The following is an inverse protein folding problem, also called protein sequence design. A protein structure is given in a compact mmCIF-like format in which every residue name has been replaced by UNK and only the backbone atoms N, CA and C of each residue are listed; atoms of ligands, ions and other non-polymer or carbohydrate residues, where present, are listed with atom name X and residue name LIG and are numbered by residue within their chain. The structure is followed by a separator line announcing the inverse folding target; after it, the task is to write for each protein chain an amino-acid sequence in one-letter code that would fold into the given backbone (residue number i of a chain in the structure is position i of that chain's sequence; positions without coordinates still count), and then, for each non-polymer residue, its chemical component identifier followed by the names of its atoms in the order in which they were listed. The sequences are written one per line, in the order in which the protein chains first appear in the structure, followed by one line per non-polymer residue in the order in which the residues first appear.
data_IF_757395346495
#
_entry.id   IF_757395346495
#
_cell.length_a   1.000
_cell.length_b   1.000
_cell.length_c   1.000
_cell.angle_alpha   90.00
_cell.angle_beta   90.00
_cell.angle_gamma   90.00
#
_symmetry.space_group_name_H-M   'P 1'
#
loop_
_entity.id
_entity.type
_entity.pdbx_description
1 polymer ?
#
# COMPACT_ATOMS: atom_id res chain seq x y z
N UNK A 1 -4.78 -8.42 -2.92
CA UNK A 1 -4.32 -9.18 -3.83
C UNK A 1 -3.69 -10.70 -2.92
N UNK A 2 -3.30 -11.74 -3.95
CA UNK A 2 -2.87 -12.66 -2.89
C UNK A 2 -1.29 -12.94 -2.39
N UNK A 3 -1.03 -13.16 -1.43
CA UNK A 3 0.31 -12.99 -0.84
C UNK A 3 1.61 -13.48 -1.67
N UNK A 4 1.49 -13.94 -2.93
CA UNK A 4 2.26 -14.50 -4.10
C UNK A 4 2.39 -12.74 -4.83
N UNK A 5 1.24 -12.56 -5.08
CA UNK A 5 1.32 -11.49 -6.08
C UNK A 5 2.00 -10.73 -5.17
N UNK A 6 2.04 -10.26 -3.80
CA UNK A 6 2.85 -9.00 -2.63
C UNK A 6 4.22 -9.49 -2.94
N UNK A 7 4.28 -10.98 -2.32
CA UNK A 7 5.56 -11.37 -2.51
C UNK A 7 6.96 -11.17 -3.98
N UNK A 8 6.17 -10.75 -4.83
CA UNK A 8 6.20 -10.71 -6.47
C UNK A 8 6.29 -8.94 -6.80
N UNK A 9 5.79 -8.35 -5.79
CA UNK A 9 6.28 -6.71 -6.12
C UNK A 9 7.00 -6.12 -5.44
N UNK A 10 7.37 -5.44 -7.16
CA UNK A 10 8.76 -4.31 -7.08
C UNK A 10 8.04 -2.59 -6.20
N UNK A 11 8.37 -2.97 -4.75
CA UNK A 11 8.00 -1.66 -3.99
C UNK A 11 8.99 -0.70 -4.24
N UNK A 12 8.64 0.64 -4.60
CA UNK A 12 9.26 1.49 -5.26
C UNK A 12 8.47 3.04 -4.44
N UNK A 13 9.08 4.02 -4.38
CA UNK A 13 8.35 5.53 -4.28
C UNK A 13 7.84 5.58 -5.22
N UNK A 14 6.38 6.24 -4.97
CA UNK A 14 5.27 6.55 -5.88
C UNK A 14 4.43 5.63 -6.13
N UNK A 15 4.33 4.40 -5.40
CA UNK A 15 3.38 3.90 -5.62
C UNK A 15 2.02 3.88 -5.13
N UNK A 16 1.25 3.81 -5.41
CA UNK A 16 -0.42 3.47 -5.21
C UNK A 16 -0.94 2.12 -4.82
N UNK A 17 -1.62 1.99 -3.42
CA UNK A 17 -2.63 1.19 -3.66
C UNK A 17 -4.01 1.35 -3.26
N UNK A 18 -5.09 0.43 -4.07
CA UNK A 18 -6.61 0.37 -4.05
C UNK A 18 -7.30 -0.29 -2.56
N UNK A 19 -7.47 0.12 -2.12
CA UNK A 19 -7.78 -0.02 -0.44
C UNK A 19 -9.37 0.56 -0.26
N UNK A 20 -10.47 -0.47 -0.20
CA UNK A 20 -12.05 0.23 0.02
C UNK A 20 -12.59 0.94 -1.01
N UNK A 21 -12.20 0.59 -1.77
CA UNK A 21 -12.66 1.32 -3.20
C UNK A 21 -11.49 2.95 -3.46
N UNK A 22 -10.77 3.64 -2.58
CA UNK A 22 -10.31 4.38 -2.83
C UNK A 22 -8.82 3.79 -2.94
N UNK A 23 -7.71 4.85 -3.48
CA UNK A 23 -6.56 4.84 -3.55
C UNK A 23 -5.31 5.58 -2.61
N UNK A 24 -4.64 4.83 -2.07
CA UNK A 24 -3.78 5.64 -1.22
C UNK A 24 -1.98 5.42 -1.78
N UNK A 25 -1.67 5.97 -1.00
CA UNK A 25 0.09 6.32 -1.10
C UNK A 25 0.47 5.24 -0.19
N UNK A 26 1.79 4.69 -1.19
CA UNK A 26 1.96 3.43 -0.47
C UNK A 26 3.21 4.11 0.40
N UNK A 27 3.42 4.15 2.07
CA UNK A 27 4.80 4.87 2.12
C UNK A 27 5.55 4.21 2.56
N UNK A 28 5.78 2.95 3.15
CA UNK A 28 6.25 1.99 3.73
C UNK A 28 5.54 0.43 3.42
N UNK A 29 6.29 -1.04 3.49
CA UNK A 29 5.31 -2.30 3.62
C UNK A 29 6.30 -2.97 4.38
N UNK A 30 5.75 -3.73 5.41
CA UNK A 30 6.11 -5.00 6.17
C UNK A 30 5.74 -6.20 5.48
N UNK A 31 7.31 -7.00 4.95
CA UNK A 31 7.40 -8.06 4.45
C UNK A 31 7.06 -8.96 4.93
N UNK A 32 7.40 -9.33 6.42
CA UNK A 32 7.38 -10.70 7.19
C UNK A 32 5.61 -10.72 7.41
N UNK A 33 5.04 -9.17 8.08
CA UNK A 33 3.58 -9.79 7.83
C UNK A 33 3.14 -9.27 6.44
N UNK A 34 3.31 -9.12 5.35
CA UNK A 34 2.87 -8.70 4.06
C UNK A 34 1.34 -7.64 4.38
N UNK A 35 2.25 -6.52 4.92
CA UNK A 35 1.30 -5.23 5.48
C UNK A 35 1.83 -4.09 4.34
N UNK A 36 1.00 -3.30 4.14
CA UNK A 36 0.98 -2.03 3.13
C UNK A 36 0.99 -1.28 4.51
N UNK A 37 1.75 -0.13 4.60
CA UNK A 37 1.46 0.94 5.25
C UNK A 37 1.08 2.01 4.09
N UNK A 38 -0.42 2.25 4.32
CA UNK A 38 -0.88 3.29 3.49
C UNK A 38 -1.41 4.85 3.98
N UNK A 39 -1.04 6.09 3.66
CA UNK A 39 -0.94 7.37 3.85
C UNK A 39 -2.26 7.78 2.57
N UNK A 40 -3.23 8.98 3.15
CA UNK A 40 -3.73 9.91 2.14
C UNK A 40 -3.82 11.07 2.70
N UNK A 41 -3.77 12.28 1.90
CA UNK A 41 -3.41 13.16 2.33
C UNK A 41 -4.33 14.14 2.69
N UNK A 42 -5.96 13.32 3.22
CA UNK A 42 -7.11 13.57 3.54
C UNK A 42 -6.97 13.94 5.25
N UNK A 43 -6.02 13.20 5.77
CA UNK A 43 -5.80 13.44 7.67
C UNK A 43 -5.59 11.97 7.95
N UNK A 44 -4.28 11.09 7.44
CA UNK A 44 -3.44 10.16 8.23
C UNK A 44 -2.31 11.01 8.78
N UNK A 45 -1.50 10.76 9.47
CA UNK A 45 -0.19 11.11 10.03
C UNK A 45 0.62 10.09 8.79
N UNK A 46 1.59 10.92 8.25
CA UNK A 46 2.71 9.78 7.73
C UNK A 46 3.27 9.52 9.15
N UNK A 47 3.69 9.47 10.67
CA UNK A 47 4.13 9.26 11.76
C UNK A 47 3.18 8.31 11.94
N UNK A 48 1.94 7.73 11.87
CA UNK A 48 1.08 6.83 12.55
C UNK A 48 -0.20 6.52 11.17
N UNK A 49 0.67 5.68 9.55
CA UNK A 49 0.19 5.12 8.80
C UNK A 49 -1.04 4.14 9.30
N UNK A 50 -2.32 3.63 8.23
CA UNK A 50 -3.25 3.02 8.19
C UNK A 50 -2.12 1.19 7.94
N UNK A 51 -2.07 0.39 8.83
CA UNK A 51 -1.21 -0.62 8.20
C UNK A 51 -2.17 -1.45 8.01
N UNK A 52 -2.42 -2.04 6.41
CA UNK A 52 -3.46 -3.23 5.67
C UNK A 52 -2.77 -4.05 5.11
N UNK A 53 -3.19 -5.56 5.57
CA UNK A 53 -2.96 -6.87 5.01
C UNK A 53 -3.23 -6.91 3.76
N UNK A 54 -2.12 -7.11 2.71
CA UNK A 54 -2.37 -7.29 1.32
C UNK A 54 -3.73 -7.88 0.91
N UNK A 55 -3.84 -8.77 1.01
CA UNK A 55 -5.40 -9.56 0.88
C UNK A 55 -6.17 -8.25 1.03
N UNK A 56 -6.50 -7.32 1.61
CA UNK A 56 -7.41 -6.40 1.37
C UNK A 56 -6.48 -4.80 0.46
N UNK A 57 -6.18 -5.51 -0.22
CA UNK A 57 -5.26 -4.35 -1.54
C UNK A 57 -5.88 -5.03 -2.54
N UNK A 58 -6.82 -4.54 -3.50
CA UNK A 58 -7.35 -5.04 -5.02
C UNK A 58 -6.27 -4.42 -5.87
N UNK A 59 -5.60 -3.57 -5.78
CA UNK A 59 -4.32 -3.53 -7.04
C UNK A 59 -3.27 -2.26 -6.96
N UNK A 60 -2.57 -2.40 -7.18
CA UNK A 60 -1.63 -1.59 -6.89
C UNK A 60 -1.43 -0.56 -8.70
N UNK A 61 -0.35 0.33 -8.41
CA UNK A 61 -0.20 1.16 -9.40
C UNK A 61 1.18 2.00 -9.28
N UNK A 62 1.71 2.52 -10.11
CA UNK A 62 2.99 3.64 -9.71
C UNK A 62 2.36 4.66 -10.62
N UNK A 63 2.48 5.94 -9.33
CA UNK A 63 1.95 7.15 -9.99
C UNK A 63 3.04 7.49 -10.84
N UNK A 64 2.84 7.67 -12.18
CA UNK A 64 3.37 8.51 -13.35
C UNK A 64 3.60 9.70 -12.82
N UNK A 65 5.09 10.22 -12.35
CA UNK A 65 5.84 11.38 -12.05
C UNK A 65 5.77 12.17 -12.91
#
# INVERSE_FOLDING_TARGET
MTQQDFDSLRFCAGMLAEYGGHWYKVISCNFPERLFALYDDAGIDADDPMWVRCENVTQVKYANL
#
